data_IF_828860248158
#
_entry.id   IF_828860248158
#
_cell.length_a   1.000
_cell.length_b   1.000
_cell.length_c   1.000
_cell.angle_alpha   90.00
_cell.angle_beta   90.00
_cell.angle_gamma   90.00
#
_symmetry.space_group_name_H-M   'P 1'
#
loop_
_entity.id
_entity.type
_entity.pdbx_description
1 polymer ?
#
# COMPACT_ATOMS: atom_id res chain seq x y z
N UNK A 1 44.81 45.27 9.56
CA UNK A 1 44.64 44.37 10.49
C UNK A 1 43.36 44.20 10.63
N UNK A 2 43.14 42.63 11.07
CA UNK A 2 42.17 42.13 11.50
C UNK A 2 40.23 42.55 11.08
N UNK A 3 39.17 42.02 10.31
CA UNK A 3 39.04 40.41 10.44
C UNK A 3 38.14 40.44 11.84
N UNK A 4 37.04 39.82 11.89
CA UNK A 4 35.87 39.49 10.88
C UNK A 4 34.31 39.05 11.46
N UNK A 5 33.32 38.46 10.47
CA UNK A 5 31.66 38.09 10.72
C UNK A 5 32.18 36.82 11.58
N UNK A 6 31.01 36.42 12.19
CA UNK A 6 30.87 35.17 13.09
C UNK A 6 29.27 35.47 13.30
N UNK A 7 28.82 34.28 12.44
CA UNK A 7 27.54 33.79 12.20
C UNK A 7 27.20 32.86 13.81
N UNK A 8 25.86 32.70 14.54
CA UNK A 8 25.62 31.59 15.02
C UNK A 8 25.24 29.99 14.37
N UNK A 9 25.98 29.44 13.89
CA UNK A 9 24.74 28.12 13.92
C UNK A 9 25.48 26.94 14.90
N UNK A 10 23.86 26.61 15.28
CA UNK A 10 24.04 25.88 16.53
C UNK A 10 24.37 23.79 15.91
N UNK A 11 25.30 23.80 15.82
CA UNK A 11 25.56 22.32 15.42
C UNK A 11 25.51 21.81 16.74
N UNK A 12 24.33 20.73 16.95
CA UNK A 12 24.55 19.98 18.03
C UNK A 12 25.28 18.59 17.46
N UNK A 13 26.36 18.52 17.80
CA UNK A 13 26.84 17.01 17.90
C UNK A 13 26.34 15.90 18.62
N UNK A 14 26.10 14.55 18.20
CA UNK A 14 26.30 13.36 18.78
C UNK A 14 27.24 12.90 18.59
N UNK A 15 28.07 12.36 19.74
CA UNK A 15 28.96 11.40 20.05
C UNK A 15 29.22 11.68 21.42
N UNK A 16 28.93 10.50 22.79
CA UNK A 16 29.70 9.32 23.49
C UNK A 16 29.38 8.41 23.66
N UNK A 17 29.78 7.07 23.53
CA UNK A 17 29.81 5.64 23.90
C UNK A 17 30.33 5.42 25.54
N UNK A 18 29.21 4.71 25.79
CA UNK A 18 30.12 3.41 26.78
C UNK A 18 29.53 3.04 27.94
N UNK A 19 28.98 1.79 28.46
CA UNK A 19 29.01 1.16 29.22
C UNK A 19 28.05 -0.17 29.81
N UNK A 20 28.65 -0.98 29.31
CA UNK A 20 28.45 -2.64 30.21
C UNK A 20 27.04 -3.25 30.21
N UNK A 21 27.12 -4.81 29.18
CA UNK A 21 26.86 -5.99 30.18
C UNK A 21 25.91 -6.88 29.39
N UNK A 22 26.87 -7.77 29.01
CA UNK A 22 26.89 -9.37 29.05
C UNK A 22 26.06 -10.25 27.50
N UNK A 23 26.31 -11.09 27.50
CA UNK A 23 25.87 -12.49 26.61
C UNK A 23 25.61 -12.36 25.57
N UNK A 24 26.23 -12.69 24.50
CA UNK A 24 26.69 -13.13 23.15
C UNK A 24 25.28 -14.53 22.80
N UNK A 25 24.32 -14.61 22.46
CA UNK A 25 23.71 -15.44 22.02
C UNK A 25 23.55 -15.92 20.82
N UNK A 26 23.97 -16.96 19.96
CA UNK A 26 23.66 -17.44 18.74
C UNK A 26 22.71 -17.71 18.06
N UNK A 27 22.24 -16.61 17.26
CA UNK A 27 21.24 -16.86 16.08
C UNK A 27 21.32 -18.25 15.41
N UNK A 28 19.82 -18.80 15.66
CA UNK A 28 19.54 -20.22 15.04
C UNK A 28 18.65 -19.87 14.18
N UNK A 29 18.23 -20.18 13.30
CA UNK A 29 17.48 -20.03 12.01
C UNK A 29 16.36 -21.19 11.57
N UNK A 30 16.46 -21.62 12.46
CA UNK A 30 15.12 -22.91 12.13
C UNK A 30 14.64 -23.75 13.41
N UNK A 31 14.49 -22.96 14.49
CA UNK A 31 14.01 -23.59 15.86
C UNK A 31 12.36 -23.46 15.69
N UNK A 32 11.24 -24.47 15.22
CA UNK A 32 10.01 -24.75 15.70
C UNK A 32 10.10 -25.53 17.13
N UNK A 33 8.94 -24.61 18.07
CA UNK A 33 8.79 -24.92 19.18
C UNK A 33 8.10 -23.84 19.91
N UNK A 34 6.62 -24.09 19.99
CA UNK A 34 5.55 -24.89 20.76
C UNK A 34 4.18 -24.63 20.95
N UNK A 35 3.02 -24.98 20.85
CA UNK A 35 1.75 -24.53 21.44
C UNK A 35 1.85 -25.07 22.74
N UNK A 36 1.40 -24.27 24.06
CA UNK A 36 1.07 -24.41 25.27
C UNK A 36 0.18 -24.20 25.18
N UNK A 37 -1.36 -25.07 25.22
CA UNK A 37 -2.04 -24.80 25.48
C UNK A 37 -2.29 -25.69 27.06
N UNK A 38 -2.71 -24.93 28.04
CA UNK A 38 -2.97 -25.13 29.51
C UNK A 38 -4.52 -25.28 29.59
N UNK A 39 -5.26 -26.17 29.95
CA UNK A 39 -6.66 -26.61 30.53
C UNK A 39 -6.89 -27.57 31.31
N UNK A 40 -6.42 -27.45 32.29
CA UNK A 40 -6.71 -28.83 33.69
C UNK A 40 -7.99 -28.31 34.12
N UNK A 41 -8.65 -29.47 34.31
CA UNK A 41 -10.05 -29.20 35.09
C UNK A 41 -11.11 -30.66 35.08
N UNK A 42 -10.92 -31.80 35.77
CA UNK A 42 -12.25 -32.27 36.52
C UNK A 42 -12.01 -33.72 35.76
N UNK A 43 -12.05 -34.39 36.22
CA UNK A 43 -12.73 -36.01 36.49
C UNK A 43 -14.07 -36.26 36.33
N UNK A 44 -14.42 -37.59 36.12
CA UNK A 44 -15.81 -38.28 36.32
C UNK A 44 -15.73 -39.53 35.18
N UNK A 45 -15.28 -40.42 36.30
CA UNK A 45 -15.22 -42.12 35.72
C UNK A 45 -16.74 -42.82 35.10
N UNK A 46 -16.33 -43.88 34.17
CA UNK A 46 -17.64 -44.64 33.47
C UNK A 46 -16.90 -45.63 32.80
N UNK A 47 -16.26 -46.57 33.09
CA UNK A 47 -16.00 -47.88 32.06
C UNK A 47 -16.79 -48.03 31.54
N UNK A 48 -16.51 -48.89 30.29
CA UNK A 48 -16.96 -50.49 30.16
C UNK A 48 -15.96 -50.77 29.26
N UNK A 49 -15.75 -52.32 29.58
CA UNK A 49 -14.75 -52.79 28.46
C UNK A 49 -15.61 -53.78 27.67
N UNK A 50 -15.31 -53.45 26.03
CA UNK A 50 -14.37 -54.86 25.25
C UNK A 50 -14.37 -54.84 23.90
N UNK A 51 -13.18 -55.33 23.57
CA UNK A 51 -12.54 -55.22 22.11
C UNK A 51 -13.47 -56.56 21.26
N UNK A 52 -13.33 -55.67 19.47
CA UNK A 52 -12.65 -56.31 18.99
C UNK A 52 -12.79 -55.83 17.42
N UNK A 53 -11.58 -55.83 16.91
CA UNK A 53 -10.86 -55.96 16.05
C UNK A 53 -11.63 -55.33 14.45
N UNK A 54 -10.76 -54.20 13.72
CA UNK A 54 -11.40 -54.28 12.18
C UNK A 54 -10.30 -52.95 11.49
N UNK A 55 -9.21 -54.08 11.26
CA UNK A 55 -8.60 -53.87 10.05
C UNK A 55 -8.02 -51.94 8.88
N UNK A 56 -7.05 -51.69 9.08
CA UNK A 56 -6.72 -50.15 7.95
C UNK A 56 -7.56 -50.30 7.08
N UNK A 57 -7.80 -49.27 7.60
CA UNK A 57 -8.36 -48.06 6.14
C UNK A 57 -7.66 -46.88 6.37
N UNK A 58 -6.35 -46.67 5.53
CA UNK A 58 -6.18 -45.81 5.35
C UNK A 58 -6.99 -44.79 4.29
N UNK A 59 -7.69 -43.71 5.20
CA UNK A 59 -8.50 -43.12 4.78
C UNK A 59 -7.75 -41.73 3.71
N UNK A 60 -7.76 -42.05 2.44
CA UNK A 60 -7.30 -41.06 1.42
C UNK A 60 -8.29 -40.12 2.40
N UNK A 61 -8.20 -38.83 2.69
CA UNK A 61 -8.52 -37.85 2.83
C UNK A 61 -8.80 -36.57 2.01
N UNK A 62 -9.76 -36.77 1.60
CA UNK A 62 -10.36 -36.05 0.05
C UNK A 62 -9.82 -34.05 0.95
N UNK A 63 -8.88 -33.84 0.04
CA UNK A 63 -8.60 -32.32 -0.51
C UNK A 63 -9.68 -31.49 0.59
N UNK A 64 -9.49 -31.06 1.66
CA UNK A 64 -10.37 -30.21 2.16
C UNK A 64 -10.79 -29.36 1.44
N UNK A 65 -12.07 -28.99 0.84
CA UNK A 65 -12.81 -28.00 0.10
C UNK A 65 -11.95 -26.67 0.70
N UNK A 66 -11.45 -25.72 -0.40
CA UNK A 66 -11.07 -24.73 0.08
C UNK A 66 -11.53 -23.14 0.56
N UNK A 67 -11.98 -22.56 1.38
CA UNK A 67 -12.37 -21.48 2.02
C UNK A 67 -12.86 -20.69 0.94
N UNK A 68 -13.97 -20.13 1.14
CA UNK A 68 -14.89 -18.87 0.28
C UNK A 68 -14.92 -18.17 0.74
N UNK A 69 -15.47 -16.97 0.95
CA UNK A 69 -15.67 -15.80 1.13
C UNK A 69 -15.95 -15.82 2.76
N UNK A 70 -15.87 -14.79 3.59
CA UNK A 70 -15.09 -13.35 3.74
C UNK A 70 -13.32 -14.11 2.75
N UNK A 71 -12.82 -13.76 1.49
CA UNK A 71 -11.53 -13.68 1.38
C UNK A 71 -10.84 -12.64 2.36
N UNK A 72 -9.38 -13.06 2.71
CA UNK A 72 -8.16 -12.49 3.49
C UNK A 72 -8.01 -10.94 2.48
N UNK A 73 -7.80 -9.76 3.29
CA UNK A 73 -7.59 -9.18 2.67
C UNK A 73 -5.49 -8.61 2.61
N UNK A 74 -5.38 -8.20 1.74
CA UNK A 74 -4.21 -8.06 1.16
C UNK A 74 -3.91 -6.27 0.47
N UNK A 75 -3.38 -5.89 1.36
CA UNK A 75 -2.73 -4.39 1.38
C UNK A 75 -1.68 -4.22 0.32
N UNK A 76 -1.66 -3.84 -0.89
CA UNK A 76 -0.15 -3.53 -1.32
C UNK A 76 -0.14 -2.39 -1.88
N UNK A 77 1.46 -2.13 -0.92
CA UNK A 77 1.75 -0.82 -1.41
C UNK A 77 2.62 -0.26 -2.32
N UNK A 78 2.69 1.14 -2.55
CA UNK A 78 2.95 1.82 -3.81
C UNK A 78 4.46 1.84 -3.59
N UNK A 79 4.61 3.40 -4.38
CA UNK A 79 6.42 3.26 -4.82
C UNK A 79 6.79 3.45 -3.35
N UNK A 80 8.23 3.69 -3.22
CA UNK A 80 8.57 4.05 -1.79
C UNK A 80 8.27 3.03 -0.21
N UNK A 81 7.29 2.01 -1.05
CA UNK A 81 6.54 1.25 0.36
C UNK A 81 7.51 0.18 1.50
N UNK A 82 7.54 0.48 2.50
CA UNK A 82 8.23 0.06 3.67
C UNK A 82 7.54 -0.58 4.62
N UNK A 83 7.47 -1.76 4.83
CA UNK A 83 7.39 -2.24 6.25
C UNK A 83 8.25 -1.76 7.49
N UNK A 84 9.17 -1.57 7.86
CA UNK A 84 9.53 -0.61 8.39
C UNK A 84 10.55 0.61 8.09
N UNK A 85 9.89 1.53 8.29
CA UNK A 85 11.00 2.94 8.06
C UNK A 85 12.13 2.51 8.94
N UNK A 86 13.39 2.66 8.39
CA UNK A 86 15.05 2.55 8.75
C UNK A 86 15.12 1.99 9.86
N UNK A 87 14.33 0.63 10.19
CA UNK A 87 14.52 -0.35 11.58
C UNK A 87 14.37 0.30 12.53
N UNK A 88 12.95 0.96 12.39
CA UNK A 88 12.30 1.89 13.53
C UNK A 88 11.25 0.51 14.25
N UNK A 89 11.16 0.03 13.68
CA UNK A 89 9.45 -1.51 13.73
C UNK A 89 8.29 -0.54 14.01
N UNK A 90 8.07 0.50 13.89
CA UNK A 90 6.43 0.97 14.39
C UNK A 90 6.34 2.23 13.33
N UNK A 91 6.65 2.31 11.83
CA UNK A 91 6.64 3.12 11.28
C UNK A 91 5.96 2.40 9.66
N UNK A 92 5.13 1.69 9.56
CA UNK A 92 4.47 0.83 8.10
C UNK A 92 4.40 1.89 6.91
N UNK A 93 3.76 1.73 5.65
CA UNK A 93 3.89 2.11 4.70
C UNK A 93 2.61 2.96 4.96
N UNK A 94 1.26 1.37 5.46
CA UNK A 94 -0.14 1.97 5.42
C UNK A 94 0.37 1.99 7.22
N UNK A 95 0.43 3.55 7.71
CA UNK A 95 0.70 4.08 9.13
C UNK A 95 -0.60 3.51 10.01
N UNK A 96 0.01 2.63 11.13
CA UNK A 96 -0.96 2.07 12.04
C UNK A 96 -2.36 0.84 11.28
N UNK A 97 -2.19 0.73 10.24
CA UNK A 97 -3.87 0.37 9.66
C UNK A 97 -3.13 -1.14 10.16
N UNK A 98 -2.80 -1.62 10.34
CA UNK A 98 -2.17 -3.47 10.21
C UNK A 98 -3.00 -3.57 11.57
N UNK A 99 -2.32 -2.85 12.79
CA UNK A 99 -2.36 -3.02 13.86
C UNK A 99 -3.94 -2.31 14.69
N UNK A 100 -4.50 -1.14 13.73
CA UNK A 100 -5.66 -1.01 14.28
C UNK A 100 -7.17 -1.89 13.79
N UNK A 101 -6.83 -2.56 12.51
CA UNK A 101 -7.44 -3.13 11.76
C UNK A 101 -7.77 -4.59 12.90
N UNK A 102 -6.26 -4.92 12.97
CA UNK A 102 -6.42 -6.12 13.71
C UNK A 102 -6.64 -6.28 14.83
N UNK A 103 -6.91 -4.78 15.87
CA UNK A 103 -7.37 -4.70 17.34
C UNK A 103 -9.24 -4.96 17.39
N UNK A 104 -9.26 -4.83 16.20
CA UNK A 104 -10.77 -4.85 15.90
C UNK A 104 -11.66 -6.12 15.08
N UNK A 105 -10.68 -7.24 15.21
CA UNK A 105 -10.82 -8.47 14.53
C UNK A 105 -10.84 -8.83 13.53
N UNK A 106 -10.09 -7.75 12.11
CA UNK A 106 -9.74 -7.89 11.21
C UNK A 106 -8.76 -8.50 10.78
N UNK A 107 -8.53 -9.63 10.19
CA UNK A 107 -7.15 -10.79 9.40
C UNK A 107 -6.95 -9.40 8.19
N UNK A 108 -5.82 -9.08 8.80
CA UNK A 108 -4.86 -8.39 7.22
C UNK A 108 -3.83 -8.56 7.02
N UNK A 109 -3.47 -8.65 5.87
CA UNK A 109 -1.80 -8.93 5.28
C UNK A 109 -1.64 -7.43 4.14
N UNK A 110 -0.09 -7.45 4.80
CA UNK A 110 0.84 -6.15 4.43
C UNK A 110 2.03 -6.40 3.65
N UNK A 111 1.88 -7.49 2.73
CA UNK A 111 3.14 -8.34 1.96
C UNK A 111 4.32 -6.85 1.70
N UNK A 112 5.57 -6.79 2.01
CA UNK A 112 6.17 -6.04 1.28
C UNK A 112 6.97 -7.12 -0.12
N UNK A 113 7.21 -6.00 -0.96
CA UNK A 113 7.72 -6.06 -2.48
C UNK A 113 8.66 -5.37 -2.54
N UNK A 114 9.52 -5.38 -3.98
CA UNK A 114 10.54 -4.31 -4.03
C UNK A 114 10.26 -2.82 -4.10
N UNK A 115 11.30 -1.24 -2.93
CA UNK A 115 10.31 -0.48 -3.34
C UNK A 115 10.40 0.48 -4.23
N UNK A 116 11.37 0.29 -5.27
CA UNK A 116 11.55 0.89 -6.93
C UNK A 116 11.74 0.10 -7.83
N UNK A 117 11.10 -0.72 -8.02
CA UNK A 117 10.70 -1.88 -9.61
C UNK A 117 9.50 -1.31 -10.54
N UNK A 118 9.69 -1.96 -11.76
CA UNK A 118 8.55 -2.41 -12.40
C UNK A 118 7.29 -2.95 -11.53
N UNK A 119 6.35 -2.79 -12.35
CA UNK A 119 5.00 -3.37 -11.31
C UNK A 119 5.00 -5.08 -12.00
N UNK A 120 5.64 -5.26 -12.89
CA UNK A 120 5.80 -6.75 -13.35
C UNK A 120 6.40 -7.59 -12.89
N UNK A 121 7.65 -6.83 -11.93
CA UNK A 121 8.51 -7.31 -10.94
C UNK A 121 8.03 -7.32 -9.69
N UNK A 122 7.40 -6.32 -9.28
CA UNK A 122 6.76 -6.39 -8.24
C UNK A 122 5.38 -7.15 -7.97
N UNK A 123 4.50 -7.27 -8.80
CA UNK A 123 3.63 -8.36 -9.09
C UNK A 123 4.10 -9.68 -9.18
N UNK A 124 5.14 -10.46 -9.27
CA UNK A 124 5.30 -11.51 -9.06
C UNK A 124 6.08 -12.13 -8.00
N UNK A 125 6.75 -11.06 -7.19
CA UNK A 125 6.54 -10.88 -5.85
C UNK A 125 5.12 -10.57 -5.12
N UNK A 126 4.25 -10.11 -4.75
CA UNK A 126 3.41 -9.81 -4.93
C UNK A 126 2.52 -11.49 -4.97
N UNK A 127 2.58 -11.29 -6.22
CA UNK A 127 1.64 -13.06 -6.26
C UNK A 127 2.63 -13.90 -4.85
N UNK A 128 3.57 -14.27 -5.28
CA UNK A 128 4.31 -14.80 -4.52
C UNK A 128 3.99 -14.90 -3.29
N UNK A 129 3.91 -13.81 -2.27
CA UNK A 129 2.91 -13.57 -0.96
C UNK A 129 1.40 -13.80 -0.81
N UNK A 130 0.91 -13.77 -1.97
CA UNK A 130 -0.40 -14.18 -1.72
C UNK A 130 -0.63 -15.84 -1.93
N UNK A 131 -0.04 -16.22 -2.48
CA UNK A 131 0.38 -18.20 -2.71
C UNK A 131 0.66 -18.22 -1.01
N UNK A 132 1.37 -18.14 -0.52
CA UNK A 132 1.91 -17.98 0.78
C UNK A 132 0.60 -17.82 1.50
N UNK A 133 -0.15 -17.10 1.99
CA UNK A 133 -1.06 -16.43 2.50
C UNK A 133 -2.42 -17.30 2.13
N UNK A 134 -2.64 -17.63 0.92
CA UNK A 134 -3.83 -18.99 0.68
C UNK A 134 -3.32 -20.22 1.17
N UNK A 135 -1.97 -20.78 1.13
CA UNK A 135 -1.96 -21.69 1.56
C UNK A 135 -1.70 -22.08 2.82
N UNK A 136 -1.39 -21.06 3.87
CA UNK A 136 -1.69 -20.49 5.00
C UNK A 136 -3.07 -20.61 5.83
N UNK A 137 -3.81 -19.62 4.90
CA UNK A 137 -5.41 -19.29 5.36
C UNK A 137 -6.79 -20.78 4.95
N UNK A 138 -6.11 -21.34 4.33
CA UNK A 138 -6.92 -22.24 3.36
C UNK A 138 -7.96 -21.56 2.65
N UNK A 139 -7.42 -20.16 2.20
CA UNK A 139 -8.72 -20.00 1.00
C UNK A 139 -8.50 -19.64 -0.20
N UNK A 140 -9.60 -20.00 -1.38
CA UNK A 140 -9.22 -20.04 -2.93
C UNK A 140 -8.82 -19.03 -3.39
N UNK A 141 -9.52 -17.64 -2.78
CA UNK A 141 -9.15 -15.96 -3.31
C UNK A 141 -8.76 -15.43 -2.35
N UNK A 142 -7.94 -14.17 -2.53
CA UNK A 142 -7.68 -13.15 -1.67
C UNK A 142 -8.24 -11.78 -2.15
N UNK A 143 -8.73 -10.52 -1.55
CA UNK A 143 -9.04 -9.07 -1.68
C UNK A 143 -7.94 -8.25 -2.01
N UNK A 144 -7.40 -7.51 -2.99
CA UNK A 144 -6.62 -6.58 -2.53
C UNK A 144 -6.92 -5.26 -2.51
N UNK A 145 -6.43 -4.34 -1.58
CA UNK A 145 -6.65 -3.33 -1.48
C UNK A 145 -5.11 -2.73 -1.94
N UNK A 146 -5.43 -1.57 -3.17
CA UNK A 146 -3.74 -1.42 -3.01
C UNK A 146 -3.66 0.07 -2.97
N UNK A 147 -2.36 0.95 -2.97
CA UNK A 147 -2.20 2.47 -2.75
C UNK A 147 -0.97 2.56 -4.25
N UNK A 148 -1.63 3.79 -4.87
CA UNK A 148 -0.48 3.86 -5.96
C UNK A 148 -0.08 3.35 -6.58
N UNK A 149 1.33 2.77 -6.36
CA UNK A 149 2.17 1.92 -7.89
C UNK A 149 1.31 0.60 -7.37
N UNK A 150 0.84 0.19 -5.97
CA UNK A 150 0.58 -1.08 -5.64
C UNK A 150 -0.66 -1.44 -6.57
N UNK A 151 -1.59 -0.97 -7.09
CA UNK A 151 -2.43 -1.41 -7.67
C UNK A 151 -2.56 -1.86 -9.54
N UNK A 152 -1.18 -1.18 -9.43
CA UNK A 152 -0.44 -1.61 -10.59
C UNK A 152 0.00 -3.17 -10.90
N UNK A 153 0.75 -3.60 -9.53
CA UNK A 153 0.90 -4.89 -9.42
C UNK A 153 0.28 -5.82 -8.98
N UNK A 154 -1.20 -5.73 -8.20
CA UNK A 154 -2.57 -6.01 -7.90
C UNK A 154 -3.04 -6.47 -9.23
N UNK A 155 -3.15 -5.25 -10.25
CA UNK A 155 -3.09 -5.68 -11.91
C UNK A 155 -2.55 -6.64 -12.64
N UNK A 156 -1.14 -6.77 -12.04
CA UNK A 156 -0.32 -7.93 -12.52
C UNK A 156 -0.75 -9.11 -11.90
N UNK A 157 -0.71 -9.63 -10.64
CA UNK A 157 -1.50 -10.71 -10.34
C UNK A 157 -2.47 -11.11 -10.63
N UNK A 158 -3.90 -10.02 -10.30
CA UNK A 158 -5.01 -10.55 -11.34
C UNK A 158 -5.20 -10.86 -12.99
N UNK A 159 -4.41 -10.67 -13.23
CA UNK A 159 -4.22 -11.04 -15.03
C UNK A 159 -3.37 -11.93 -15.50
N UNK A 160 -2.45 -12.45 -14.61
CA UNK A 160 -1.48 -13.52 -14.81
C UNK A 160 -2.12 -14.86 -13.93
N UNK A 161 -2.44 -14.55 -12.13
CA UNK A 161 -3.61 -15.47 -11.34
C UNK A 161 -4.80 -14.96 -10.77
N UNK A 162 -5.76 -15.26 -11.86
CA UNK A 162 -7.60 -14.08 -11.62
C UNK A 162 -7.71 -15.37 -10.60
N UNK A 163 -7.74 -16.68 -10.54
CA UNK A 163 -8.29 -17.97 -9.95
C UNK A 163 -7.45 -17.54 -8.59
N UNK A 164 -6.50 -17.08 -8.11
CA UNK A 164 -6.44 -16.32 -6.43
C UNK A 164 -7.25 -15.11 -6.71
N UNK A 165 -7.94 -14.33 -7.36
CA UNK A 165 -7.90 -12.57 -6.78
C UNK A 165 -9.97 -13.05 -7.06
N UNK A 166 -10.26 -12.24 -5.56
CA UNK A 166 -11.67 -12.22 -5.94
C UNK A 166 -11.93 -10.64 -6.34
N UNK A 167 -11.07 -9.80 -5.80
CA UNK A 167 -11.11 -8.21 -6.17
C UNK A 167 -9.90 -7.69 -6.12
N UNK A 168 -9.97 -6.18 -6.61
CA UNK A 168 -8.55 -5.46 -7.00
C UNK A 168 -9.21 -3.99 -6.32
N UNK A 169 -9.03 -3.69 -5.57
CA UNK A 169 -9.71 -1.86 -5.19
C UNK A 169 -8.27 -1.20 -5.37
N UNK A 170 -8.39 -0.26 -6.20
CA UNK A 170 -6.79 0.90 -5.99
C UNK A 170 -7.48 1.83 -5.34
N UNK A 171 -6.45 3.14 -4.52
CA UNK A 171 -6.62 4.27 -4.28
C UNK A 171 -5.24 4.84 -4.80
N UNK A 172 -5.71 6.05 -5.48
CA UNK A 172 -4.66 6.86 -6.21
C UNK A 172 -3.57 6.31 -7.53
N UNK A 173 -3.96 5.10 -7.78
CA UNK A 173 -2.93 4.37 -8.72
C UNK A 173 -2.67 5.28 -10.09
N UNK A 174 -1.95 5.67 -10.47
CA UNK A 174 -1.60 6.11 -11.82
C UNK A 174 -1.93 5.32 -12.69
N UNK A 175 -2.90 4.66 -12.72
CA UNK A 175 -3.70 3.78 -14.51
C UNK A 175 -3.52 4.21 -15.57
N UNK A 176 -3.25 5.92 -15.48
CA UNK A 176 -3.44 6.18 -17.19
C UNK A 176 -1.52 7.61 -17.26
N UNK A 177 -1.19 6.87 -16.14
CA UNK A 177 0.30 7.18 -15.76
C UNK A 177 0.45 8.72 -14.62
N UNK A 178 1.60 9.28 -14.68
CA UNK A 178 1.59 10.51 -13.84
C UNK A 178 2.65 11.29 -14.89
N UNK A 179 1.95 12.66 -14.80
CA UNK A 179 2.30 13.59 -15.54
C UNK A 179 3.78 14.19 -14.44
N UNK A 180 4.06 13.67 -13.17
CA UNK A 180 5.27 14.01 -12.72
C UNK A 180 6.28 13.09 -13.45
N UNK A 181 5.87 11.76 -13.89
CA UNK A 181 6.85 10.80 -14.41
C UNK A 181 7.36 11.09 -15.29
N UNK A 182 6.60 11.61 -16.25
CA UNK A 182 6.71 12.74 -17.11
C UNK A 182 8.04 13.90 -17.56
N UNK A 183 7.87 14.62 -16.53
CA UNK A 183 8.62 15.41 -16.33
C UNK A 183 9.92 15.46 -15.89
N UNK A 184 9.73 14.24 -14.67
CA UNK A 184 11.19 13.87 -13.90
C UNK A 184 12.31 13.41 -15.52
N UNK A 185 11.91 12.17 -16.03
CA UNK A 185 12.54 12.12 -17.11
C UNK A 185 12.99 13.00 -17.97
N UNK A 186 11.92 13.55 -18.35
CA UNK A 186 12.62 15.40 -18.99
C UNK A 186 13.85 15.87 -18.35
N UNK A 187 13.22 16.11 -16.87
CA UNK A 187 14.45 16.94 -16.26
C UNK A 187 15.82 16.06 -15.69
N UNK A 188 15.96 14.44 -15.89
CA UNK A 188 16.92 13.00 -15.59
C UNK A 188 17.96 13.52 -17.01
N UNK A 189 17.22 13.53 -18.10
CA UNK A 189 17.87 14.01 -19.59
C UNK A 189 18.56 15.66 -19.90
N UNK A 190 18.11 15.98 -19.19
CA UNK A 190 19.02 17.35 -19.00
C UNK A 190 20.08 17.55 -17.55
N UNK A 191 21.39 17.50 -17.79
CA UNK A 191 22.25 17.87 -16.84
C UNK A 191 22.06 18.80 -16.17
N UNK A 192 21.31 20.11 -16.42
CA UNK A 192 21.62 20.95 -15.69
C UNK A 192 20.34 21.68 -15.06
N UNK A 193 19.30 20.55 -14.87
CA UNK A 193 18.33 20.42 -14.22
C UNK A 193 18.27 19.55 -12.85
N UNK A 194 19.44 18.97 -12.72
CA UNK A 194 20.11 17.92 -11.38
C UNK A 194 18.98 18.59 -10.30
N UNK A 195 19.03 19.86 -9.93
CA UNK A 195 18.74 20.62 -8.65
C UNK A 195 17.20 20.32 -8.65
N UNK A 196 16.48 20.74 -9.87
CA UNK A 196 14.74 20.24 -10.00
C UNK A 196 14.70 18.81 -9.68
N UNK A 197 15.73 18.24 -10.39
CA UNK A 197 15.82 16.39 -9.51
C UNK A 197 15.65 15.66 -8.45
N UNK A 198 16.62 16.59 -7.74
CA UNK A 198 17.20 16.50 -6.40
C UNK A 198 15.67 16.90 -5.64
N UNK A 199 15.23 18.14 -5.52
CA UNK A 199 13.77 18.67 -5.20
C UNK A 199 12.75 18.11 -5.57
N UNK A 200 12.83 17.06 -6.71
CA UNK A 200 11.69 15.89 -6.51
C UNK A 200 11.77 14.76 -5.99
N UNK A 201 12.73 14.12 -5.99
CA UNK A 201 13.43 12.92 -5.46
C UNK A 201 13.28 13.10 -4.16
N UNK A 202 13.31 14.18 -2.95
CA UNK A 202 13.28 14.54 -1.84
C UNK A 202 11.68 15.25 -1.68
N UNK A 203 11.24 15.03 -2.80
CA UNK A 203 9.33 15.09 -2.23
C UNK A 203 9.25 13.93 -2.48
N UNK A 204 9.58 12.45 -3.56
CA UNK A 204 8.72 11.33 -3.56
C UNK A 204 9.33 10.69 -2.09
N UNK A 205 10.65 11.20 -2.07
CA UNK A 205 11.27 10.19 -0.65
C UNK A 205 12.78 9.87 -0.51
N UNK A 206 13.50 11.12 0.22
CA UNK A 206 14.38 11.69 0.65
C UNK A 206 15.18 10.37 1.46
N UNK A 207 14.47 9.95 2.42
CA UNK A 207 15.03 8.78 3.34
C UNK A 207 15.93 7.49 2.62
N UNK A 208 15.10 6.93 1.95
CA UNK A 208 15.24 5.54 1.28
C UNK A 208 16.23 5.88 0.41
N UNK A 209 16.74 6.55 0.04
CA UNK A 209 17.94 6.30 -1.21
C UNK A 209 18.98 6.08 -1.04
N UNK A 210 19.22 5.92 -0.12
CA UNK A 210 20.96 5.54 0.82
C UNK A 210 20.75 4.09 1.10
N UNK A 211 19.62 3.22 0.66
CA UNK A 211 20.14 1.97 0.61
C UNK A 211 19.39 1.66 -0.68
N UNK A 212 19.43 1.76 -1.82
CA UNK A 212 19.45 1.08 -2.95
C UNK A 212 20.43 0.11 -3.41
N UNK A 213 20.11 -1.20 -3.13
CA UNK A 213 20.83 -2.08 -3.85
C UNK A 213 20.98 -2.40 -5.53
N UNK A 214 21.32 -3.37 -6.07
CA UNK A 214 21.49 -3.43 -7.27
C UNK A 214 20.57 -3.93 -8.40
N UNK A 215 19.50 -4.51 -7.63
CA UNK A 215 18.52 -4.83 -8.45
C UNK A 215 16.95 -3.81 -8.31
N UNK A 216 17.30 -2.47 -7.56
CA UNK A 216 16.51 -1.92 -7.66
C UNK A 216 16.56 -0.62 -8.78
N UNK A 217 14.85 0.16 -8.73
CA UNK A 217 15.39 0.81 -9.92
C UNK A 217 14.30 1.95 -10.27
N UNK A 218 14.35 3.28 -9.11
CA UNK A 218 13.46 4.28 -9.12
C UNK A 218 13.22 4.59 -10.73
N UNK A 219 14.43 4.51 -11.82
CA UNK A 219 14.00 4.43 -13.46
C UNK A 219 13.05 3.87 -13.84
N UNK A 220 13.31 2.53 -13.55
CA UNK A 220 11.72 1.39 -14.19
C UNK A 220 10.81 1.94 -13.64
N UNK A 221 10.48 2.51 -12.66
CA UNK A 221 9.30 3.21 -11.66
C UNK A 221 8.66 4.08 -12.84
N UNK A 222 9.22 5.03 -12.47
CA UNK A 222 9.42 6.30 -13.35
C UNK A 222 8.80 6.44 -14.55
N UNK A 223 9.70 4.76 -15.28
CA UNK A 223 9.30 4.75 -17.02
C UNK A 223 8.61 4.04 -17.21
N UNK A 224 8.00 3.35 -15.97
CA UNK A 224 6.45 2.72 -16.35
C UNK A 224 5.23 3.68 -15.67
N UNK A 225 5.56 4.79 -14.92
CA UNK A 225 4.53 5.34 -15.29
C UNK A 225 4.53 6.93 -15.74
N UNK A 226 5.16 6.93 -16.82
CA UNK A 226 5.33 7.97 -17.89
C UNK A 226 4.10 8.12 -18.84
N UNK A 227 3.89 8.47 -19.56
CA UNK A 227 2.96 8.27 -20.78
C UNK A 227 2.72 7.22 -21.61
N UNK A 228 3.55 7.41 -22.07
CA UNK A 228 4.13 5.97 -23.21
C UNK A 228 4.29 4.30 -22.60
N UNK A 229 5.08 4.59 -20.80
CA UNK A 229 4.93 3.31 -20.53
C UNK A 229 3.93 2.54 -19.81
N UNK A 230 3.07 3.38 -19.04
CA UNK A 230 1.50 3.26 -18.31
C UNK A 230 0.68 2.46 -20.12
N UNK A 231 0.94 2.92 -21.11
CA UNK A 231 0.06 2.82 -21.93
C UNK A 231 0.43 1.32 -22.41
N UNK A 232 2.31 0.89 -22.69
CA UNK A 232 2.29 -0.27 -22.68
C UNK A 232 1.79 -1.21 -21.76
N UNK A 233 2.20 -0.61 -20.63
CA UNK A 233 1.37 -1.81 -19.00
C UNK A 233 -0.01 -2.03 -19.67
N UNK A 234 -0.81 -1.30 -19.88
CA UNK A 234 -1.95 -1.26 -20.11
C UNK A 234 -2.56 -1.86 -21.10
N UNK A 235 -2.06 -2.21 -22.03
CA UNK A 235 -1.87 -3.31 -23.25
C UNK A 235 -2.14 -4.24 -23.45
N UNK A 236 -0.67 -4.88 -21.83
CA UNK A 236 -0.04 -6.17 -21.23
C UNK A 236 -1.19 -6.70 -20.19
N UNK A 237 -1.49 -5.90 -19.01
CA UNK A 237 -1.98 -6.56 -18.60
C UNK A 237 -3.58 -6.06 -18.08
N UNK A 238 -4.67 -6.43 -18.89
CA UNK A 238 -5.82 -6.42 -19.35
C UNK A 238 -6.58 -6.62 -17.87
N UNK A 239 -8.05 -5.94 -17.55
CA UNK A 239 -8.51 -6.89 -16.44
C UNK A 239 -8.90 -8.74 -16.94
N UNK A 240 -9.15 -9.22 -15.64
CA UNK A 240 -9.27 -10.55 -15.57
C UNK A 240 -10.74 -11.16 -15.60
N UNK A 241 -11.64 -10.93 -16.50
CA UNK A 241 -12.63 -11.84 -16.53
C UNK A 241 -13.24 -12.86 -15.39
N UNK A 242 -14.21 -12.09 -14.35
CA UNK A 242 -14.41 -12.85 -13.02
C UNK A 242 -13.42 -12.31 -11.55
N UNK A 243 -12.89 -11.19 -12.13
CA UNK A 243 -11.63 -10.40 -10.91
C UNK A 243 -12.99 -8.85 -10.86
N UNK A 244 -13.48 -8.35 -9.96
CA UNK A 244 -13.96 -7.29 -9.76
C UNK A 244 -12.84 -6.54 -9.49
N UNK A 245 -13.49 -4.75 -9.76
CA UNK A 245 -12.74 -3.91 -9.79
C UNK A 245 -12.70 -2.73 -9.58
N UNK A 246 -12.65 -1.88 -8.37
CA UNK A 246 -13.26 -0.72 -8.26
C UNK A 246 -11.82 0.45 -7.76
N UNK A 247 -11.77 1.70 -8.22
CA UNK A 247 -10.84 2.35 -7.93
C UNK A 247 -11.15 3.76 -7.41
N UNK A 248 -10.52 4.85 -6.72
CA UNK A 248 -10.30 5.87 -5.93
C UNK A 248 -9.51 6.97 -6.30
N UNK A 249 -9.64 7.92 -6.50
CA UNK A 249 -8.91 9.33 -6.74
C UNK A 249 -8.48 10.03 -5.57
N UNK A 250 -7.18 10.73 -5.26
CA UNK A 250 -7.34 11.61 -4.24
C UNK A 250 -7.82 13.33 -4.85
N UNK A 251 -7.98 13.96 -3.93
CA UNK A 251 -7.44 15.69 -4.23
C UNK A 251 -7.17 16.03 -2.89
N UNK A 252 -6.20 17.14 -3.28
CA UNK A 252 -5.96 18.26 -2.31
C UNK A 252 -6.11 19.96 -3.00
N UNK A 253 -5.47 20.80 -2.68
CA UNK A 253 -4.91 21.52 -2.41
C UNK A 253 -6.88 22.70 -2.89
N UNK A 254 -7.33 22.16 -1.59
CA UNK A 254 -8.93 22.34 -1.60
C UNK A 254 -9.49 22.54 -3.01
N UNK A 255 -9.36 21.41 -3.92
CA UNK A 255 -10.33 21.51 -4.88
C UNK A 255 -11.24 20.63 -4.64
N UNK A 256 -12.25 20.52 -4.85
CA UNK A 256 -13.60 20.32 -4.91
C UNK A 256 -13.96 19.11 -6.12
N UNK A 257 -12.79 18.78 -6.30
CA UNK A 257 -13.23 17.76 -7.49
C UNK A 257 -13.37 17.64 -8.84
N UNK A 258 -14.26 18.48 -8.78
CA UNK A 258 -15.27 18.46 -10.15
C UNK A 258 -16.24 17.39 -10.63
N UNK A 259 -15.99 17.39 -12.41
CA UNK A 259 -16.17 16.28 -13.13
C UNK A 259 -15.44 15.01 -13.12
N UNK A 260 -14.01 15.03 -13.18
CA UNK A 260 -13.03 14.31 -12.39
C UNK A 260 -13.14 13.39 -11.15
N UNK A 261 -14.55 13.82 -10.64
CA UNK A 261 -14.61 12.85 -9.20
C UNK A 261 -15.79 12.37 -9.44
N UNK A 262 -16.79 12.61 -10.31
CA UNK A 262 -17.79 12.03 -10.43
C UNK A 262 -18.38 10.56 -10.62
N UNK A 263 -18.37 10.32 -9.88
CA UNK A 263 -18.70 8.47 -9.97
C UNK A 263 -20.14 7.97 -10.39
N UNK A 264 -20.35 6.91 -11.39
CA UNK A 264 -21.59 6.59 -11.76
C UNK A 264 -22.45 5.47 -10.50
N UNK A 265 -21.53 4.88 -9.89
CA UNK A 265 -22.36 4.37 -8.47
C UNK A 265 -21.06 4.64 -7.36
N UNK A 266 -21.51 6.15 -6.66
CA UNK A 266 -20.57 6.31 -5.72
C UNK A 266 -20.34 5.36 -4.22
N UNK A 267 -19.38 4.93 -3.47
CA UNK A 267 -19.82 4.38 -2.57
C UNK A 267 -20.32 5.66 -1.75
N UNK A 268 -21.55 4.86 -0.72
CA UNK A 268 -21.70 5.38 -0.03
C UNK A 268 -21.10 6.18 1.07
N UNK A 269 -20.23 5.51 1.70
CA UNK A 269 -19.52 6.01 2.72
C UNK A 269 -18.26 7.48 1.80
N UNK A 270 -18.03 7.07 1.04
CA UNK A 270 -17.57 8.73 0.00
C UNK A 270 -17.98 9.43 -0.07
N UNK A 271 -19.31 9.37 -0.07
CA UNK A 271 -20.10 10.97 -0.42
C UNK A 271 -19.89 11.87 0.95
N UNK A 272 -20.09 11.34 2.21
CA UNK A 272 -20.22 11.67 3.40
C UNK A 272 -18.76 12.82 3.30
N UNK A 273 -17.31 12.34 2.67
CA UNK A 273 -16.15 13.50 2.30
C UNK A 273 -16.70 14.39 1.33
N UNK A 274 -17.67 14.52 0.55
CA UNK A 274 -17.63 15.08 -1.00
C UNK A 274 -17.55 16.83 -0.60
N UNK A 275 -17.74 17.54 0.86
CA UNK A 275 -17.31 19.13 1.47
C UNK A 275 -16.28 18.73 1.55
N UNK A 276 -15.28 17.62 2.10
CA UNK A 276 -14.00 17.32 2.52
C UNK A 276 -13.19 18.71 1.34
N UNK A 277 -12.41 19.30 2.74
CA UNK A 277 -11.22 19.91 2.05
C UNK A 277 -9.89 20.05 2.28
N UNK A 278 -8.73 19.62 1.42
CA UNK A 278 -7.83 18.94 1.98
C UNK A 278 -6.50 19.82 1.75
N UNK A 279 -5.66 20.57 2.36
CA UNK A 279 -4.71 21.44 2.07
C UNK A 279 -3.59 20.73 1.65
N UNK A 280 -2.85 20.89 -0.01
CA UNK A 280 -1.31 20.05 -0.05
C UNK A 280 -0.30 20.22 0.97
N UNK A 281 0.25 18.85 1.24
CA UNK A 281 1.19 19.18 2.42
C UNK A 281 2.44 19.56 1.66
N UNK A 282 2.98 20.64 2.16
CA UNK A 282 4.45 20.93 1.53
C UNK A 282 5.21 20.43 0.97
N UNK A 283 5.36 19.05 1.35
CA UNK A 283 6.45 18.14 0.04
C UNK A 283 5.78 17.98 -0.90
N UNK A 284 4.36 18.12 -1.04
CA UNK A 284 3.97 17.90 -2.49
C UNK A 284 3.57 19.04 -3.31
N UNK A 285 3.62 19.95 -2.85
CA UNK A 285 3.43 20.99 -3.22
C UNK A 285 3.59 21.35 -4.98
N UNK A 286 5.23 21.10 -4.92
CA UNK A 286 6.02 21.02 -6.42
C UNK A 286 5.65 20.65 -7.14
N UNK A 287 5.00 18.95 -7.44
CA UNK A 287 4.19 17.90 -8.05
C UNK A 287 2.93 18.21 -8.65
N UNK A 288 1.93 19.12 -7.10
CA UNK A 288 0.82 19.53 -7.02
C UNK A 288 0.79 20.47 -8.12
N UNK A 289 1.78 21.51 -8.42
CA UNK A 289 1.75 22.52 -9.15
C UNK A 289 2.14 22.22 -10.27
N UNK A 290 2.64 21.18 -10.91
CA UNK A 290 2.82 20.41 -12.08
C UNK A 290 1.94 19.54 -12.91
N UNK A 291 1.03 19.23 -11.43
CA UNK A 291 -0.37 18.59 -12.20
C UNK A 291 -1.24 19.36 -12.52
N UNK A 292 -1.76 20.67 -11.91
CA UNK A 292 -2.85 21.95 -12.13
C UNK A 292 -2.47 22.39 -13.33
N UNK A 293 -1.31 21.89 -14.20
CA UNK A 293 -1.07 22.65 -15.13
C UNK A 293 -0.50 24.16 -14.99
N UNK A 294 -0.83 24.86 -13.57
CA UNK A 294 -0.04 26.23 -13.23
C UNK A 294 -1.33 27.37 -12.88
N UNK A 295 -1.07 28.50 -12.43
CA UNK A 295 -1.81 28.98 -11.94
C UNK A 295 -3.37 29.27 -12.92
N UNK A 296 -4.39 28.86 -11.74
CA UNK A 296 -5.88 29.42 -12.46
C UNK A 296 -6.57 28.07 -13.09
N UNK A 297 -6.09 26.52 -13.41
CA UNK A 297 -6.73 25.72 -13.69
C UNK A 297 -6.45 24.28 -12.61
N UNK A 298 -6.92 24.44 -11.47
CA UNK A 298 -7.58 23.91 -10.74
C UNK A 298 -7.78 22.02 -11.78
N UNK A 299 -6.89 21.00 -11.50
CA UNK A 299 -7.16 20.10 -11.95
C UNK A 299 -7.22 19.21 -10.50
N UNK A 300 -7.83 18.36 -10.28
CA UNK A 300 -7.98 17.89 -9.13
C UNK A 300 -7.57 16.39 -9.02
N UNK A 301 -6.28 16.66 -8.23
CA UNK A 301 -5.28 15.63 -8.08
C UNK A 301 -4.73 15.02 -6.53
N UNK A 302 -4.25 14.64 -6.18
CA UNK A 302 -3.64 14.29 -4.79
C UNK A 302 -2.43 14.62 -4.61
N UNK A 303 -1.68 15.56 -5.18
CA UNK A 303 -0.45 15.63 -5.18
C UNK A 303 0.94 14.87 -6.17
N UNK A 304 0.45 13.81 -6.57
CA UNK A 304 1.20 12.92 -7.34
C UNK A 304 0.57 12.12 -8.55
N UNK A 305 -0.92 12.29 -8.72
CA UNK A 305 -2.06 11.37 -9.53
C UNK A 305 -3.18 12.39 -9.64
N UNK A 306 -3.28 12.75 -10.77
CA UNK A 306 -4.84 13.08 -10.76
C UNK A 306 -5.91 12.74 -10.87
N UNK A 307 -6.44 12.59 -10.30
CA UNK A 307 -7.80 12.13 -10.05
C UNK A 307 -8.45 11.18 -11.35
N UNK A 308 -8.39 12.03 -12.65
CA UNK A 308 -8.99 11.17 -13.52
C UNK A 308 -8.03 10.39 -14.09
N UNK A 309 -6.54 10.20 -13.50
CA UNK A 309 -5.53 9.04 -14.18
C UNK A 309 -5.49 7.91 -13.12
N UNK A 310 -6.24 8.21 -12.02
CA UNK A 310 -6.45 7.19 -11.03
C UNK A 310 -8.03 6.25 -11.11
N UNK A 311 -8.70 6.70 -12.41
CA UNK A 311 -10.13 6.12 -12.59
C UNK A 311 -9.83 4.93 -13.64
N UNK A 312 -10.36 3.74 -12.94
CA UNK A 312 -10.26 2.35 -13.45
C UNK A 312 -11.11 1.26 -12.58
N UNK A 313 -11.67 0.50 -13.41
CA UNK A 313 -13.00 -0.41 -12.94
C UNK A 313 -14.11 0.08 -12.54
N UNK A 314 -14.61 -0.24 -11.47
CA UNK A 314 -15.86 1.35 -10.77
C UNK A 314 -15.54 2.05 -10.10
N UNK A 315 -14.85 3.24 -10.45
CA UNK A 315 -14.77 4.18 -10.07
C UNK A 315 -15.87 5.10 -8.84
N UNK A 316 -15.43 4.77 -7.49
CA UNK A 316 -16.26 5.03 -6.47
C UNK A 316 -16.36 6.57 -6.10
N UNK A 317 -15.17 7.15 -6.90
CA UNK A 317 -15.49 8.74 -6.20
C UNK A 317 -13.81 9.34 -5.85
N UNK A 318 -13.55 10.32 -5.11
CA UNK A 318 -12.90 10.76 -4.82
C UNK A 318 -12.15 11.13 -3.47
N UNK A 319 -11.37 11.05 -2.85
CA UNK A 319 -11.16 11.21 -1.34
C UNK A 319 -10.83 12.62 -1.07
N UNK A 320 -10.72 13.28 -0.55
CA UNK A 320 -10.28 14.38 0.13
C UNK A 320 -9.21 14.50 1.10
N UNK A 321 -8.20 14.04 0.17
CA UNK A 321 -6.63 13.54 0.62
C UNK A 321 -5.83 13.76 -0.33
N UNK A 322 -4.78 14.53 0.21
CA UNK A 322 -3.34 14.59 -0.50
C UNK A 322 -2.76 12.93 -0.57
N UNK A 323 -1.85 12.23 -1.40
CA UNK A 323 -1.39 11.03 -1.61
C UNK A 323 -0.77 10.48 -0.12
N UNK A 324 0.17 11.29 0.73
CA UNK A 324 -0.11 10.64 1.71
C UNK A 324 -0.96 10.71 3.08
N UNK A 325 -1.95 11.58 3.27
CA UNK A 325 -2.59 10.95 3.97
C UNK A 325 -3.83 10.34 3.66
N UNK A 326 -4.01 9.75 2.12
CA UNK A 326 -4.53 8.54 1.87
C UNK A 326 -4.29 6.74 2.17
N UNK A 327 -2.65 7.09 3.02
CA UNK A 327 -2.29 5.89 3.91
C UNK A 327 -2.18 6.47 5.17
N UNK A 328 -2.39 7.57 5.89
CA UNK A 328 -1.81 7.77 6.74
C UNK A 328 -0.89 8.19 7.59
N UNK A 329 0.60 8.74 6.10
CA UNK A 329 1.11 9.51 6.33
C UNK A 329 0.55 11.29 6.23
N UNK A 330 2.09 11.85 6.28
CA UNK A 330 3.14 11.63 7.29
C UNK A 330 2.30 11.06 9.18
N UNK A 331 2.76 10.20 9.75
CA UNK A 331 2.15 9.54 11.12
C UNK A 331 0.85 9.75 11.76
N UNK A 332 0.09 9.63 10.67
CA UNK A 332 -1.70 10.12 11.27
C UNK A 332 -1.85 11.71 11.45
N UNK A 333 -1.31 12.16 10.65
CA UNK A 333 -1.81 13.66 11.04
C UNK A 333 -3.25 13.02 10.12
N UNK A 334 -3.86 14.56 10.20
CA UNK A 334 -5.38 14.81 10.03
C UNK A 334 -5.03 15.70 8.79
N UNK A 335 -5.83 15.44 7.54
CA UNK A 335 -5.81 15.97 6.47
C UNK A 335 -5.86 17.29 6.43
N UNK A 336 -5.39 17.82 7.41
CA UNK A 336 -5.62 19.53 7.68
C UNK A 336 -7.18 20.00 8.46
N UNK A 337 -7.47 21.32 8.88
CA UNK A 337 -8.44 21.82 9.43
C UNK A 337 -9.76 21.55 8.13
N UNK A 338 -10.49 21.22 9.22
CA UNK A 338 -12.16 21.10 8.14
C UNK A 338 -12.39 19.83 7.37
N UNK A 339 -11.06 19.07 7.62
CA UNK A 339 -11.03 17.52 6.54
C UNK A 339 -11.76 16.67 8.12
N UNK A 340 -13.33 15.95 7.72
CA UNK A 340 -13.40 15.23 8.08
C UNK A 340 -12.87 13.42 7.73
N UNK A 341 -11.99 13.54 6.87
CA UNK A 341 -11.87 11.97 6.49
C UNK A 341 -10.93 11.21 7.06
N UNK A 342 -10.59 10.58 7.58
CA UNK A 342 -9.96 9.57 8.20
C UNK A 342 -9.26 7.96 7.39
N UNK A 343 -8.81 7.97 6.91
CA UNK A 343 -8.23 6.76 6.24
C UNK A 343 -8.83 5.49 7.33
N UNK A 344 -8.35 5.40 8.02
CA UNK A 344 -8.63 4.00 8.49
C UNK A 344 -10.59 3.51 8.74
N UNK A 345 -11.04 4.76 8.79
CA UNK A 345 -12.25 4.35 8.72
C UNK A 345 -12.56 4.41 7.37
N UNK A 346 -12.25 5.22 6.41
CA UNK A 346 -12.20 4.87 5.17
C UNK A 346 -11.91 3.35 4.25
N UNK A 347 -10.80 2.31 4.90
CA UNK A 347 -10.54 1.45 4.40
C UNK A 347 -11.36 0.46 5.22
N UNK A 348 -12.18 0.03 6.42
CA UNK A 348 -12.63 -0.22 6.92
C UNK A 348 -14.18 -0.22 6.10
N UNK A 349 -15.03 0.70 5.77
CA UNK A 349 -15.84 0.89 4.94
C UNK A 349 -15.47 0.36 3.46
N UNK A 350 -14.30 0.15 2.80
CA UNK A 350 -13.98 -0.55 1.75
C UNK A 350 -14.24 -2.07 2.02
N UNK A 351 -13.50 -2.36 3.20
CA UNK A 351 -13.57 -3.88 3.59
C UNK A 351 -14.90 -4.51 4.08
N UNK A 352 -15.78 -3.56 4.27
CA UNK A 352 -17.43 -3.94 4.89
C UNK A 352 -17.78 -3.98 3.59
N UNK A 353 -17.86 -3.26 2.29
CA UNK A 353 -18.56 -2.65 0.73
C UNK A 353 -18.10 -4.03 0.50
N UNK A 354 -17.18 -4.84 0.31
CA UNK A 354 -16.66 -5.83 -0.61
C UNK A 354 -17.04 -6.80 0.26
N UNK A 355 -17.16 -7.19 1.84
CA UNK A 355 -18.02 -8.60 2.12
C UNK A 355 -19.54 -8.73 1.90
N UNK A 356 -20.24 -7.24 1.63
CA UNK A 356 -21.42 -7.20 1.56
C UNK A 356 -22.44 -7.76 -0.52
N UNK A 357 -20.88 -7.36 -1.01
CA UNK A 357 -20.85 -7.72 -2.98
C UNK A 357 -20.51 -9.29 -2.30
N UNK A 358 -20.31 -9.71 -1.33
CA UNK A 358 -19.90 -11.41 -1.88
C UNK A 358 -18.03 -11.60 -1.76
N UNK A 359 -17.24 -10.43 -1.51
CA UNK A 359 -15.83 -10.88 -1.27
C UNK A 359 -15.17 -11.31 -0.20
#
# INVERSE_FOLDING_TARGET
MSAGLGGCAILASLSLLAGCGAAEERFDPWGTEDVITGAGGGAASGGWTDAADGSGGSGGGWPSAKLGPPYPIVFAHGFFGFEDFAGAGYVSYFYNLKQTLAERGEVVYTPSVDPFNSSTYRGAQLLARIEQILAETGHEKVNIIAHSQGGLDARVVAHDRPDLVASVVTVATPHLGSKVADIALQLVAYERLQDVLDDLLNAIGAPLYDQIGNETSVFASLDQFSTPGIAEFNAKYTDAPGVFYASFGGRTDRAAGGSDCLALDPAPFVAQFDEGLDPVHPLLSLTETILDGGFGEAIPNDGLVRARDARWGNFWGCLPADHFDEIGQLFGQSPGEGNPWLYIDFYRAVIERLRQEGF
#
